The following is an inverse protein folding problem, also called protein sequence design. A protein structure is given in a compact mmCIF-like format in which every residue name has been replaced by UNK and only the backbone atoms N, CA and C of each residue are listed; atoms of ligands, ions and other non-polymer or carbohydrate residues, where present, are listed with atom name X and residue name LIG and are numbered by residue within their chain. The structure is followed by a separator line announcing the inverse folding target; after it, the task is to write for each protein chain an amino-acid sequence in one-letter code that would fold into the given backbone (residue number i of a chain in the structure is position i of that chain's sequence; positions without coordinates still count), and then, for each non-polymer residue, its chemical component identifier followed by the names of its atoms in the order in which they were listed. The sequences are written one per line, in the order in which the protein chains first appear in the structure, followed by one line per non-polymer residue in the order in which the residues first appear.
data_IF_632426361640
#
_entry.id   IF_632426361640
#
_cell.length_a   1.000
_cell.length_b   1.000
_cell.length_c   1.000
_cell.angle_alpha   90.00
_cell.angle_beta   90.00
_cell.angle_gamma   90.00
#
_symmetry.space_group_name_H-M   'P 1'
#
loop_
_entity.id
_entity.type
_entity.pdbx_description
1 polymer ?
#
# COMPACT_ATOMS: atom_id res chain seq x y z
N UNK A 1 -41.79 -57.40 -53.18
CA UNK A 1 -41.54 -56.99 -51.67
C UNK A 1 -42.18 -54.98 -51.72
N UNK A 2 -43.28 -55.02 -50.80
CA UNK A 2 -43.68 -54.19 -50.42
C UNK A 2 -43.08 -53.33 -49.46
N UNK A 3 -42.88 -52.17 -49.76
CA UNK A 3 -42.18 -51.57 -48.27
C UNK A 3 -43.09 -50.82 -47.56
N UNK A 4 -43.56 -51.47 -46.21
CA UNK A 4 -44.66 -50.55 -45.25
C UNK A 4 -43.85 -49.18 -44.37
N UNK A 5 -44.82 -48.01 -43.87
CA UNK A 5 -43.91 -47.28 -43.16
C UNK A 5 -44.28 -48.11 -41.28
N UNK A 6 -43.08 -47.90 -40.72
CA UNK A 6 -43.21 -48.11 -39.19
C UNK A 6 -43.73 -47.98 -38.16
N UNK A 7 -44.74 -46.39 -38.50
CA UNK A 7 -45.31 -45.64 -37.58
C UNK A 7 -47.21 -45.93 -38.24
N UNK A 8 -47.76 -46.14 -39.27
CA UNK A 8 -48.80 -46.30 -39.66
C UNK A 8 -49.05 -47.44 -40.36
N UNK A 9 -48.36 -48.28 -40.94
CA UNK A 9 -48.33 -49.76 -41.63
C UNK A 9 -49.01 -49.39 -43.16
N UNK A 10 -49.06 -48.02 -43.88
CA UNK A 10 -49.54 -48.40 -45.33
C UNK A 10 -47.79 -48.29 -46.16
N UNK A 11 -48.14 -48.86 -47.26
CA UNK A 11 -47.33 -49.24 -48.20
C UNK A 11 -46.93 -47.70 -48.66
N UNK A 12 -45.29 -47.55 -48.96
CA UNK A 12 -44.92 -46.70 -49.47
C UNK A 12 -44.84 -46.32 -50.75
N UNK A 13 -46.01 -45.60 -51.59
CA UNK A 13 -46.37 -44.99 -52.87
C UNK A 13 -45.03 -43.64 -53.09
N UNK A 14 -44.80 -43.41 -53.65
CA UNK A 14 -43.99 -42.28 -54.28
C UNK A 14 -44.40 -41.02 -54.28
N UNK A 15 -44.97 -40.34 -53.78
CA UNK A 15 -45.30 -38.81 -53.72
C UNK A 15 -45.88 -38.62 -52.19
N UNK A 16 -45.07 -37.49 -51.55
CA UNK A 16 -45.25 -36.70 -51.10
C UNK A 16 -46.05 -37.18 -49.45
N UNK A 17 -45.75 -37.08 -47.94
CA UNK A 17 -46.01 -37.19 -46.71
C UNK A 17 -45.81 -35.86 -46.19
N UNK A 18 -45.90 -34.55 -46.48
CA UNK A 18 -46.09 -33.34 -46.07
C UNK A 18 -47.19 -33.19 -44.71
N UNK A 19 -47.23 -33.34 -43.86
CA UNK A 19 -48.22 -33.43 -42.60
C UNK A 19 -49.01 -32.15 -42.84
N UNK A 20 -50.01 -32.49 -43.37
CA UNK A 20 -51.34 -31.06 -43.37
C UNK A 20 -51.54 -30.67 -42.05
N UNK A 21 -51.31 -29.69 -41.70
CA UNK A 21 -51.20 -28.16 -40.65
C UNK A 21 -53.03 -29.02 -39.85
N UNK A 22 -53.01 -29.94 -39.21
CA UNK A 22 -54.12 -29.81 -37.45
C UNK A 22 -54.18 -28.23 -36.81
N UNK A 23 -55.19 -27.98 -36.51
CA UNK A 23 -55.53 -26.58 -35.82
C UNK A 23 -55.10 -27.29 -34.59
N UNK A 24 -53.89 -26.74 -34.08
CA UNK A 24 -53.10 -27.22 -32.58
C UNK A 24 -53.99 -25.91 -31.90
N UNK A 25 -55.03 -25.93 -30.98
CA UNK A 25 -55.04 -24.69 -29.98
C UNK A 25 -53.78 -23.98 -29.24
N UNK A 26 -53.59 -22.60 -28.63
CA UNK A 26 -52.54 -22.31 -28.76
C UNK A 26 -52.11 -22.97 -27.23
N UNK A 27 -51.36 -23.70 -27.21
CA UNK A 27 -50.55 -24.44 -26.25
C UNK A 27 -49.75 -22.82 -25.36
N UNK A 28 -49.82 -23.06 -24.75
CA UNK A 28 -49.12 -21.55 -23.96
C UNK A 28 -47.72 -21.31 -24.29
N UNK A 29 -46.98 -20.47 -24.71
CA UNK A 29 -45.89 -19.55 -25.27
C UNK A 29 -45.39 -20.05 -23.96
N UNK A 30 -43.81 -20.55 -23.76
CA UNK A 30 -43.30 -20.84 -22.40
C UNK A 30 -42.91 -19.12 -21.74
N UNK A 31 -43.41 -18.68 -21.10
CA UNK A 31 -43.01 -17.35 -21.44
C UNK A 31 -41.24 -16.91 -20.95
N UNK A 32 -40.79 -16.54 -21.84
CA UNK A 32 -39.55 -16.12 -22.19
C UNK A 32 -38.97 -15.64 -20.37
N UNK A 33 -38.49 -16.53 -19.70
CA UNK A 33 -38.68 -15.90 -18.19
C UNK A 33 -37.67 -14.91 -17.88
N UNK A 34 -37.91 -13.62 -17.88
CA UNK A 34 -37.30 -12.22 -17.97
C UNK A 34 -36.21 -12.81 -16.78
N UNK A 35 -34.86 -12.73 -16.94
CA UNK A 35 -33.73 -12.95 -16.27
C UNK A 35 -33.73 -11.74 -15.88
N UNK A 36 -34.21 -10.71 -16.15
CA UNK A 36 -34.11 -9.04 -15.43
C UNK A 36 -34.27 -8.90 -14.15
N UNK A 37 -35.47 -9.62 -13.53
CA UNK A 37 -35.52 -9.81 -12.44
C UNK A 37 -35.00 -10.54 -11.62
N UNK A 38 -34.34 -11.62 -12.03
CA UNK A 38 -33.68 -11.85 -11.09
C UNK A 38 -32.29 -11.51 -11.03
N UNK A 39 -31.63 -11.10 -12.24
CA UNK A 39 -30.53 -10.27 -12.31
C UNK A 39 -30.34 -9.03 -11.83
N UNK A 40 -31.51 -8.50 -11.45
CA UNK A 40 -31.92 -7.21 -10.58
C UNK A 40 -31.97 -7.84 -8.62
N UNK A 41 -32.75 -8.75 -8.50
CA UNK A 41 -32.21 -8.77 -7.33
C UNK A 41 -31.04 -9.06 -6.83
N UNK A 42 -30.08 -10.13 -7.80
CA UNK A 42 -29.14 -10.55 -7.04
C UNK A 42 -27.59 -9.10 -7.00
N UNK A 43 -28.34 -8.23 -8.03
CA UNK A 43 -27.56 -6.55 -7.99
C UNK A 43 -27.94 -5.94 -6.67
N UNK A 44 -29.24 -6.54 -6.39
CA UNK A 44 -29.60 -5.54 -5.20
C UNK A 44 -29.10 -6.04 -3.94
N UNK A 45 -29.07 -7.37 -4.02
CA UNK A 45 -28.51 -8.00 -2.81
C UNK A 45 -27.23 -7.76 -3.02
N UNK A 46 -25.94 -7.87 -3.87
CA UNK A 46 -24.48 -7.69 -3.94
C UNK A 46 -24.63 -5.96 -3.11
N UNK A 47 -25.76 -5.01 -3.13
CA UNK A 47 -25.19 -3.84 -2.81
C UNK A 47 -26.09 -4.07 -1.60
N UNK A 48 -26.72 -4.42 -0.90
CA UNK A 48 -27.09 -4.42 0.52
C UNK A 48 -26.13 -5.14 1.20
N UNK A 49 -25.12 -6.26 1.02
CA UNK A 49 -24.03 -6.92 1.64
C UNK A 49 -22.62 -5.61 1.68
N UNK A 50 -22.67 -4.91 0.29
CA UNK A 50 -21.45 -4.36 0.48
C UNK A 50 -21.80 -2.69 1.21
N UNK A 51 -23.38 -2.40 1.31
CA UNK A 51 -23.34 -1.54 2.60
C UNK A 51 -23.35 -1.64 3.93
N UNK A 52 -24.26 -3.32 4.26
CA UNK A 52 -23.60 -3.57 5.08
C UNK A 52 -22.02 -3.75 5.92
N UNK A 53 -21.42 -4.07 4.64
CA UNK A 53 -19.28 -4.50 5.37
C UNK A 53 -19.06 -3.03 5.54
N UNK A 54 -19.66 -1.53 4.29
CA UNK A 54 -19.07 -0.84 4.78
C UNK A 54 -19.72 0.35 5.82
N UNK A 55 -21.00 -0.23 7.08
CA UNK A 55 -21.08 0.19 8.11
C UNK A 55 -20.31 -0.51 9.39
N UNK A 56 -20.12 -1.87 8.96
CA UNK A 56 -19.37 -1.97 9.91
C UNK A 56 -17.36 -1.57 9.96
N UNK A 57 -17.01 -0.46 8.87
CA UNK A 57 -15.60 0.03 8.97
C UNK A 57 -15.63 1.03 10.17
N UNK A 58 -14.37 0.87 10.65
CA UNK A 58 -14.14 1.96 11.86
C UNK A 58 -13.73 2.96 11.13
N UNK A 59 -14.16 3.72 11.04
CA UNK A 59 -14.13 4.91 9.93
C UNK A 59 -15.44 5.99 10.27
N UNK A 60 -15.08 7.57 10.03
CA UNK A 60 -16.62 7.99 10.30
C UNK A 60 -17.48 8.10 9.49
N UNK A 61 -18.55 8.56 9.91
CA UNK A 61 -19.90 8.88 8.94
C UNK A 61 -19.88 8.92 7.83
N UNK A 62 -19.05 10.56 7.43
CA UNK A 62 -19.10 10.94 6.45
C UNK A 62 -17.99 10.24 5.89
N UNK A 63 -17.12 9.54 6.18
CA UNK A 63 -15.73 8.93 5.62
C UNK A 63 -16.39 7.89 4.69
N UNK A 64 -17.52 7.41 5.42
CA UNK A 64 -18.28 6.26 4.63
C UNK A 64 -18.86 6.41 3.83
N UNK A 65 -19.75 7.99 3.61
CA UNK A 65 -20.59 8.07 2.69
C UNK A 65 -19.82 8.51 1.63
N UNK A 66 -18.23 8.81 1.50
CA UNK A 66 -17.73 9.06 0.35
C UNK A 66 -17.28 8.03 -0.18
N UNK A 67 -16.99 6.75 0.57
CA UNK A 67 -16.50 5.72 -0.32
C UNK A 67 -17.00 4.77 -1.84
N UNK A 68 -15.98 4.87 -2.74
CA UNK A 68 -16.81 4.04 -3.72
C UNK A 68 -16.76 2.71 -3.12
N UNK A 69 -17.47 1.37 -4.13
CA UNK A 69 -17.49 0.17 -3.86
C UNK A 69 -15.98 -0.37 -4.00
N UNK A 70 -15.47 0.24 -4.65
CA UNK A 70 -13.77 -0.02 -4.49
C UNK A 70 -13.46 0.26 -3.95
N UNK A 71 -13.15 1.33 -3.28
CA UNK A 71 -13.19 1.54 -1.82
C UNK A 71 -12.78 1.07 -0.62
N UNK A 72 -14.85 0.14 -0.16
CA UNK A 72 -15.12 -0.11 0.16
C UNK A 72 -14.54 -1.49 0.75
N UNK A 73 -14.42 -2.11 -0.78
CA UNK A 73 -13.51 -3.56 -0.91
C UNK A 73 -12.28 -3.38 -0.33
N UNK A 74 -11.58 -2.47 -0.65
CA UNK A 74 -10.05 -2.04 -0.61
C UNK A 74 -9.52 -2.22 1.03
N UNK A 75 -10.77 -1.83 1.65
CA UNK A 75 -10.48 -1.31 3.04
C UNK A 75 -11.18 -2.69 4.21
N UNK A 76 -12.07 -3.09 3.11
CA UNK A 76 -12.44 -4.37 4.15
C UNK A 76 -11.04 -5.58 3.91
N UNK A 77 -10.39 -5.56 2.63
CA UNK A 77 -9.73 -6.80 2.13
C UNK A 77 -8.45 -6.31 2.91
N UNK A 78 -8.11 -5.11 3.89
CA UNK A 78 -7.23 -4.60 4.83
C UNK A 78 -7.18 -4.96 5.84
N UNK A 79 -8.47 -4.61 6.03
CA UNK A 79 -9.18 -5.14 7.77
C UNK A 79 -8.63 -6.76 7.48
N UNK A 80 -9.10 -7.59 6.54
CA UNK A 80 -9.40 -8.66 7.06
C UNK A 80 -7.72 -9.06 7.13
N UNK A 81 -6.84 -8.76 6.51
CA UNK A 81 -5.38 -9.15 6.08
C UNK A 81 -4.86 -8.90 7.40
N UNK A 82 -5.65 -7.61 8.00
CA UNK A 82 -4.46 -7.35 9.40
C UNK A 82 -5.14 -8.34 10.21
N UNK A 83 -6.54 -8.60 10.76
CA UNK A 83 -7.01 -9.46 11.55
C UNK A 83 -6.20 -10.77 10.96
N UNK A 84 -6.11 -11.30 10.26
CA UNK A 84 -5.42 -12.86 10.29
C UNK A 84 -4.24 -12.82 10.80
N UNK A 85 -3.20 -11.86 10.43
CA UNK A 85 -1.91 -11.26 11.27
C UNK A 85 -1.96 -10.94 12.19
N UNK A 86 -2.72 -10.00 13.11
CA UNK A 86 -3.00 -9.64 14.38
C UNK A 86 -4.37 -10.13 14.88
N UNK A 87 -4.42 -11.49 15.46
CA UNK A 87 -5.81 -12.07 15.89
C UNK A 87 -5.92 -11.15 17.36
N UNK A 88 -7.50 -11.04 17.54
CA UNK A 88 -7.82 -10.23 18.63
C UNK A 88 -7.31 -10.73 20.16
N UNK A 89 -6.76 -12.00 20.10
CA UNK A 89 -6.22 -12.71 21.63
C UNK A 89 -5.02 -12.49 21.94
N UNK A 90 -4.16 -11.76 20.87
CA UNK A 90 -2.86 -11.12 20.73
C UNK A 90 -2.27 -9.89 21.93
N UNK A 91 -3.60 -9.22 21.82
CA UNK A 91 -3.58 -8.13 22.40
C UNK A 91 -3.57 -7.64 23.55
N UNK A 92 -2.83 -7.50 24.23
CA UNK A 92 -2.69 -6.56 26.05
C UNK A 92 -4.41 -6.03 25.73
N UNK A 93 -4.82 -5.92 26.61
CA UNK A 93 -6.29 -4.75 27.58
C UNK A 93 -5.83 -3.76 27.56
N UNK A 94 -6.75 -2.93 25.85
CA UNK A 94 -6.44 -1.41 25.63
C UNK A 94 -6.26 -0.68 26.59
N UNK A 95 -4.88 -0.27 26.35
CA UNK A 95 -4.87 0.83 27.38
C UNK A 95 -5.61 2.27 26.88
N UNK A 96 -5.33 3.25 27.58
CA UNK A 96 -6.18 4.81 27.32
C UNK A 96 -5.68 4.71 26.25
N UNK A 97 -6.63 5.61 24.95
CA UNK A 97 -7.10 5.91 23.55
C UNK A 97 -5.94 6.67 23.12
N UNK A 98 -4.40 6.54 23.40
CA UNK A 98 -3.66 7.50 23.13
C UNK A 98 -3.34 6.84 21.89
N UNK A 99 -3.84 5.69 20.99
CA UNK A 99 -3.34 5.76 19.58
C UNK A 99 -3.10 7.03 18.52
N UNK A 100 -4.42 8.19 18.41
CA UNK A 100 -4.51 9.10 17.91
C UNK A 100 -3.54 10.16 18.66
N UNK A 101 -3.06 10.78 19.47
CA UNK A 101 -1.99 11.37 19.69
C UNK A 101 -0.68 10.69 19.76
N UNK A 102 -0.54 9.27 20.07
CA UNK A 102 0.70 8.82 19.61
C UNK A 102 1.37 9.09 18.52
N UNK A 103 0.26 9.10 17.70
CA UNK A 103 0.18 8.68 15.86
C UNK A 103 0.97 10.31 15.40
N UNK A 104 0.59 11.17 16.05
CA UNK A 104 0.70 12.73 15.62
C UNK A 104 1.70 13.24 16.59
N UNK A 105 2.93 12.27 17.67
CA UNK A 105 3.90 12.29 17.95
C UNK A 105 5.05 12.02 17.33
N UNK A 106 4.91 10.57 16.33
CA UNK A 106 5.95 10.10 15.60
C UNK A 106 5.91 10.80 14.50
N UNK A 107 7.74 11.01 14.36
CA UNK A 107 8.68 12.06 13.32
C UNK A 107 7.61 11.11 12.00
N UNK A 108 6.77 10.45 11.89
CA UNK A 108 6.40 9.93 10.47
C UNK A 108 5.52 8.75 10.75
N UNK A 109 5.09 8.34 9.78
CA UNK A 109 4.30 6.72 9.73
C UNK A 109 4.34 5.96 9.70
N UNK A 110 3.58 4.72 10.25
CA UNK A 110 4.03 3.03 10.82
C UNK A 110 3.46 2.22 9.40
N UNK A 111 4.33 1.85 8.78
CA UNK A 111 3.46 0.71 7.62
C UNK A 111 3.83 -0.93 8.13
N UNK A 112 3.11 -1.97 7.83
CA UNK A 112 2.99 -3.07 7.70
C UNK A 112 2.87 -3.47 6.53
N UNK A 113 3.57 -4.64 5.95
CA UNK A 113 3.21 -5.36 5.06
C UNK A 113 3.37 -6.85 5.84
N UNK A 114 2.78 -7.73 5.08
CA UNK A 114 2.61 -9.37 4.96
C UNK A 114 3.96 -9.43 4.38
N UNK A 115 4.34 -10.96 4.70
CA UNK A 115 5.22 -11.85 4.03
C UNK A 115 5.41 -11.42 2.46
N UNK A 116 4.44 -11.38 1.80
CA UNK A 116 4.65 -11.06 0.11
C UNK A 116 4.43 -9.87 0.29
N UNK A 117 4.94 -8.91 0.97
CA UNK A 117 5.05 -7.02 0.84
C UNK A 117 4.13 -7.00 0.16
N UNK A 118 2.17 -7.19 0.71
CA UNK A 118 1.02 -6.53 0.53
C UNK A 118 0.95 -6.04 2.18
N UNK A 119 0.37 -4.91 1.83
CA UNK A 119 0.07 -3.84 2.75
C UNK A 119 -0.91 -4.19 3.76
N UNK A 120 -0.94 -4.75 5.00
CA UNK A 120 -1.87 -5.08 5.98
C UNK A 120 -2.03 -3.40 6.76
N UNK A 121 -1.19 -2.83 7.38
CA UNK A 121 -1.89 -1.23 8.06
C UNK A 121 -0.66 -0.49 7.94
N UNK A 122 -1.28 0.79 7.73
CA UNK A 122 -0.67 2.37 7.44
C UNK A 122 -1.47 3.10 7.97
N UNK A 123 -0.55 3.65 9.34
CA UNK A 123 -1.46 4.89 10.16
C UNK A 123 -2.18 6.36 9.17
N UNK A 124 -2.56 6.63 10.34
CA UNK A 124 -3.50 7.64 9.43
C UNK A 124 -2.75 8.93 9.32
N UNK A 125 -1.90 8.90 10.06
CA UNK A 125 -0.69 10.23 9.60
C UNK A 125 -0.15 9.99 8.37
N UNK A 126 -0.32 9.25 7.80
CA UNK A 126 0.15 8.81 6.07
C UNK A 126 -0.09 10.09 5.63
N UNK A 127 -1.46 10.74 5.85
CA UNK A 127 -2.28 12.07 5.05
C UNK A 127 -0.97 12.82 5.40
N UNK A 128 -0.49 13.56 6.45
CA UNK A 128 0.44 14.63 7.05
C UNK A 128 1.50 14.57 5.90
N UNK A 129 2.21 13.44 5.77
CA UNK A 129 3.41 12.92 5.25
C UNK A 129 3.22 13.03 3.82
N UNK A 130 2.70 12.41 3.29
CA UNK A 130 2.10 11.98 1.61
C UNK A 130 1.21 12.60 0.70
N UNK A 131 0.50 13.15 1.54
CA UNK A 131 -1.04 14.35 0.71
C UNK A 131 -2.06 13.26 0.70
N UNK A 132 -1.75 12.00 0.70
CA UNK A 132 -2.88 11.08 0.08
C UNK A 132 -3.88 10.23 1.90
N UNK A 133 -4.93 10.19 1.50
CA UNK A 133 -5.20 8.89 2.57
C UNK A 133 -5.22 7.31 2.60
N UNK A 134 -5.38 7.04 3.33
CA UNK A 134 -5.13 5.06 3.61
C UNK A 134 -5.78 4.99 2.19
N UNK A 135 -7.50 5.63 2.23
CA UNK A 135 -8.22 4.88 0.88
C UNK A 135 -7.69 5.11 -0.81
N UNK A 136 -6.99 6.41 -0.65
CA UNK A 136 -6.31 6.93 -2.09
C UNK A 136 -4.90 5.92 -1.95
N UNK A 137 -4.26 5.69 -0.70
CA UNK A 137 -2.98 4.77 -1.25
C UNK A 137 -3.52 3.34 -1.74
N UNK A 138 -4.66 2.72 -1.11
CA UNK A 138 -5.02 1.26 -1.41
C UNK A 138 -5.52 1.19 -2.75
N UNK A 139 -6.15 2.53 -3.60
CA UNK A 139 -6.45 2.72 -4.54
C UNK A 139 -5.50 2.45 -5.59
N UNK A 140 -4.20 2.93 -5.48
CA UNK A 140 -3.18 2.24 -6.15
C UNK A 140 -3.00 1.01 -6.53
N UNK A 141 -2.75 0.42 -5.30
CA UNK A 141 -2.48 -0.79 -5.58
C UNK A 141 -2.30 -1.81 -3.59
N UNK A 142 -2.44 -3.06 -4.08
CA UNK A 142 -1.96 -3.23 -2.74
C UNK A 142 -0.97 -4.02 -1.97
N UNK A 143 0.46 -3.60 -3.08
CA UNK A 143 1.90 -4.28 -2.52
C UNK A 143 2.51 -2.55 -2.09
N UNK A 144 3.72 -2.82 -1.80
CA UNK A 144 4.31 -1.45 -1.14
C UNK A 144 4.82 -1.12 -2.69
N UNK A 145 5.10 -1.62 -3.02
CA UNK A 145 5.49 -1.08 -4.55
C UNK A 145 5.08 -0.51 -5.86
N UNK A 146 3.36 -0.98 -5.24
CA UNK A 146 2.43 0.20 -5.89
C UNK A 146 2.70 2.21 -5.14
N UNK A 147 2.99 1.90 -3.85
CA UNK A 147 3.16 3.35 -3.34
C UNK A 147 4.47 3.86 -3.29
N UNK A 148 5.67 2.76 -3.77
CA UNK A 148 7.01 3.84 -4.14
C UNK A 148 6.95 3.69 -4.82
N UNK A 149 7.60 5.14 -5.97
CA UNK A 149 8.13 5.61 -6.60
C UNK A 149 8.52 4.72 -7.37
N UNK A 150 8.46 3.76 -8.99
CA UNK A 150 9.21 2.83 -9.83
C UNK A 150 10.48 2.63 -9.38
N UNK A 151 11.10 3.84 -9.23
CA UNK A 151 13.02 3.62 -8.82
C UNK A 151 12.99 3.13 -7.87
N UNK A 152 13.85 2.12 -8.06
CA UNK A 152 14.39 1.49 -6.72
C UNK A 152 13.91 0.10 -6.58
N UNK A 153 12.60 -0.33 -6.71
CA UNK A 153 11.77 -1.47 -6.07
C UNK A 153 12.30 -2.22 -6.25
N UNK A 154 13.45 -2.93 -7.18
CA UNK A 154 14.48 -3.76 -7.40
C UNK A 154 15.45 -4.20 -5.66
N UNK A 155 16.05 -3.47 -5.93
CA UNK A 155 16.53 -2.89 -5.04
C UNK A 155 16.08 -3.42 -3.34
N UNK A 156 15.10 -2.81 -3.11
CA UNK A 156 13.85 -2.61 -1.83
C UNK A 156 13.06 -3.90 -2.23
N UNK A 157 12.81 -4.78 -3.21
CA UNK A 157 12.59 -6.30 -3.01
C UNK A 157 13.52 -6.91 -2.63
N UNK A 158 14.66 -7.02 -3.14
CA UNK A 158 15.71 -8.05 -2.67
C UNK A 158 16.02 -7.84 -1.06
N UNK A 159 15.84 -6.37 -0.85
CA UNK A 159 16.24 -6.19 0.89
C UNK A 159 15.22 -6.52 1.89
N UNK A 160 13.95 -7.03 1.69
CA UNK A 160 12.59 -7.28 2.06
C UNK A 160 13.09 -8.64 2.02
N UNK A 161 13.52 -9.44 0.76
CA UNK A 161 13.67 -11.01 0.86
C UNK A 161 14.68 -11.22 1.69
N UNK A 162 16.10 -10.41 1.87
CA UNK A 162 16.88 -10.98 2.76
C UNK A 162 16.33 -11.02 3.67
N UNK A 163 15.88 -9.82 3.99
CA UNK A 163 15.19 -8.89 5.96
C UNK A 163 14.18 -10.51 6.24
N UNK A 164 13.37 -11.19 5.19
CA UNK A 164 12.66 -12.13 5.98
C UNK A 164 13.26 -13.60 5.82
N UNK A 165 14.59 -13.76 5.10
CA UNK A 165 15.14 -15.14 5.28
C UNK A 165 15.92 -14.72 7.27
N UNK A 166 16.27 -13.60 7.97
CA UNK A 166 16.60 -13.16 8.68
C UNK A 166 15.81 -12.31 9.89
N UNK A 167 14.82 -13.15 10.19
CA UNK A 167 13.65 -12.20 11.44
C UNK A 167 14.23 -11.78 12.32
N UNK A 168 13.68 -10.53 12.58
CA UNK A 168 14.25 -9.38 13.62
C UNK A 168 15.35 -8.97 13.60
N UNK A 169 16.44 -8.93 12.12
CA UNK A 169 17.11 -8.09 11.55
C UNK A 169 16.58 -6.95 11.27
N UNK A 170 16.97 -5.87 11.80
CA UNK A 170 16.16 -3.97 11.27
C UNK A 170 16.99 -4.48 9.85
N UNK A 171 16.13 -3.69 9.21
CA UNK A 171 16.41 -3.45 7.35
C UNK A 171 15.93 -2.00 7.10
N UNK A 172 17.05 -1.09 6.74
CA UNK A 172 16.87 0.55 6.55
C UNK A 172 16.79 0.26 4.87
N UNK A 173 16.30 1.03 4.47
CA UNK A 173 16.43 1.58 2.90
C UNK A 173 15.64 3.07 2.64
N UNK A 174 16.19 3.79 2.03
CA UNK A 174 15.66 4.99 1.15
C UNK A 174 14.81 4.75 0.09
N UNK A 175 13.82 5.34 0.01
CA UNK A 175 12.39 5.21 -1.39
C UNK A 175 12.06 6.64 -1.07
N UNK A 176 11.79 6.99 -2.54
CA UNK A 176 10.98 7.79 -2.70
C UNK A 176 9.04 7.26 -3.10
N UNK A 177 8.51 8.37 -2.34
CA UNK A 177 7.26 7.76 -2.47
C UNK A 177 6.11 8.55 -3.04
N UNK A 178 5.31 8.30 -3.62
CA UNK A 178 3.95 8.88 -4.71
C UNK A 178 3.51 9.17 -3.46
N UNK A 179 3.13 10.67 -3.90
CA UNK A 179 2.56 11.98 -3.03
C UNK A 179 1.59 12.22 -4.00
N UNK A 180 0.05 13.15 -3.20
CA UNK A 180 -1.08 13.43 -4.02
C UNK A 180 -0.74 14.67 -4.98
N UNK A 181 -1.68 14.73 -5.78
CA UNK A 181 -1.45 16.33 -6.63
C UNK A 181 -1.50 17.31 -5.93
N UNK A 182 -2.28 17.68 -5.14
CA UNK A 182 -2.61 18.76 -4.10
C UNK A 182 -0.75 18.94 -3.34
N UNK A 183 -0.65 17.51 -2.82
CA UNK A 183 0.60 17.94 -2.50
C UNK A 183 2.01 18.03 -2.89
N UNK A 184 2.05 17.88 -4.31
CA UNK A 184 3.49 17.76 -5.25
C UNK A 184 3.21 19.33 -5.98
N UNK A 185 1.90 20.31 -5.77
CA UNK A 185 1.65 21.62 -5.86
C UNK A 185 1.95 22.41 -4.93
N UNK A 186 2.24 21.57 -3.75
CA UNK A 186 2.79 22.30 -2.87
C UNK A 186 4.14 22.25 -2.28
N UNK A 187 4.71 20.91 -2.44
CA UNK A 187 5.78 20.93 -1.73
C UNK A 187 7.25 20.27 -2.54
N UNK A 188 6.45 20.49 -4.12
CA UNK A 188 7.34 20.29 -5.20
C UNK A 188 7.68 18.44 -5.59
N UNK A 189 7.08 17.65 -5.37
CA UNK A 189 7.24 16.35 -6.15
C UNK A 189 6.83 15.32 -5.37
N UNK A 190 7.09 14.11 -5.45
CA UNK A 190 6.98 12.57 -4.55
C UNK A 190 8.23 13.01 -3.39
N UNK A 191 7.94 12.68 -2.16
CA UNK A 191 8.65 12.63 -0.94
C UNK A 191 9.37 11.43 -1.02
N UNK A 192 11.00 11.49 -0.34
CA UNK A 192 11.75 10.74 -0.29
C UNK A 192 11.77 10.17 1.37
N UNK A 193 11.56 9.12 1.57
CA UNK A 193 11.13 8.29 2.90
C UNK A 193 12.03 7.27 3.20
N UNK A 194 12.87 7.83 4.53
CA UNK A 194 13.37 6.40 5.08
C UNK A 194 12.48 5.45 5.67
N UNK A 195 12.83 3.97 5.57
CA UNK A 195 12.08 3.26 6.20
C UNK A 195 12.69 2.43 6.92
N UNK A 196 12.82 2.22 8.12
CA UNK A 196 13.54 1.42 8.95
C UNK A 196 12.73 0.11 9.54
N UNK A 197 12.60 -0.70 9.47
CA UNK A 197 12.19 -2.08 10.07
C UNK A 197 12.67 -3.35 10.69
N UNK A 198 11.57 -4.25 10.30
CA UNK A 198 12.16 -5.75 10.76
C UNK A 198 10.88 -6.30 10.62
N UNK A 199 11.42 -7.84 10.15
CA UNK A 199 9.79 -9.07 10.36
C UNK A 199 10.22 -9.11 11.62
N UNK A 200 9.15 -9.81 12.01
CA UNK A 200 8.46 -10.31 13.01
C UNK A 200 7.72 -11.63 13.27
N UNK A 201 8.01 -12.73 13.61
CA UNK A 201 7.03 -13.66 13.80
C UNK A 201 5.78 -13.06 14.62
N UNK A 202 4.57 -13.19 14.34
CA UNK A 202 3.35 -12.81 15.22
C UNK A 202 3.15 -13.94 15.93
N UNK A 203 2.88 -15.21 15.13
CA UNK A 203 2.51 -16.49 15.60
C UNK A 203 3.86 -17.78 15.87
N UNK A 204 3.93 -18.55 16.92
CA UNK A 204 4.61 -19.89 17.06
C UNK A 204 3.97 -21.28 16.88
N UNK A 205 4.23 -21.76 15.95
CA UNK A 205 5.35 -21.26 14.75
C UNK A 205 5.77 -20.57 13.77
N UNK A 206 6.67 -20.20 13.42
CA UNK A 206 6.74 -18.83 12.34
C UNK A 206 6.54 -19.32 11.23
N UNK A 207 5.62 -18.95 10.39
CA UNK A 207 4.94 -19.45 9.01
C UNK A 207 4.32 -18.03 8.20
N UNK A 208 4.73 -18.17 6.69
CA UNK A 208 4.88 -16.83 5.96
C UNK A 208 3.55 -16.11 6.41
N UNK A 209 2.55 -16.62 6.61
CA UNK A 209 1.33 -16.30 7.17
C UNK A 209 0.99 -15.65 8.25
N UNK A 210 1.87 -15.56 9.11
CA UNK A 210 2.35 -15.35 10.22
C UNK A 210 3.43 -14.36 11.03
N UNK A 211 4.63 -13.94 9.82
CA UNK A 211 5.49 -12.84 9.85
C UNK A 211 4.74 -11.67 8.92
N UNK A 212 5.13 -10.74 9.93
CA UNK A 212 5.12 -9.45 9.26
C UNK A 212 6.39 -8.45 9.22
N UNK A 213 6.13 -7.53 8.46
CA UNK A 213 7.43 -6.72 7.88
C UNK A 213 6.90 -4.99 9.12
N UNK A 214 7.25 -4.75 10.43
CA UNK A 214 7.12 -3.34 10.93
C UNK A 214 7.93 -2.65 10.40
N UNK A 215 7.37 -1.44 9.98
CA UNK A 215 8.37 -0.26 9.81
C UNK A 215 7.84 0.83 10.05
N UNK A 216 8.82 1.78 10.43
CA UNK A 216 8.53 3.24 11.00
C UNK A 216 8.75 4.17 9.56
N UNK A 217 8.59 5.25 8.93
CA UNK A 217 8.39 5.68 7.85
C UNK A 217 8.45 6.83 8.01
N UNK A 218 9.87 7.43 8.11
CA UNK A 218 10.24 9.01 8.57
C UNK A 218 11.05 10.06 7.35
N UNK A 219 9.92 10.65 7.06
CA UNK A 219 10.07 11.34 5.22
C UNK A 219 11.82 11.92 5.98
N UNK A 220 12.72 12.18 4.44
CA UNK A 220 13.65 13.32 4.88
C UNK A 220 13.30 14.65 4.16
N UNK A 221 13.95 15.27 5.05
CA UNK A 221 13.59 16.74 4.92
C UNK A 221 14.87 17.33 3.43
N UNK A 222 14.10 17.56 2.68
CA UNK A 222 15.06 17.63 1.39
C UNK A 222 15.33 19.27 1.17
N UNK A 223 14.49 20.31 2.09
CA UNK A 223 14.81 21.31 1.69
C UNK A 223 14.48 22.08 3.25
N UNK A 224 15.13 23.01 3.63
CA UNK A 224 15.01 23.93 5.33
C UNK A 224 14.26 24.67 5.04
N UNK A 225 13.27 24.93 3.97
CA UNK A 225 11.87 25.45 3.50
C UNK A 225 10.29 24.99 4.13
N UNK A 226 10.89 23.53 4.42
CA UNK A 226 9.28 22.91 4.46
C UNK A 226 9.54 22.27 5.84
N UNK A 227 10.73 22.06 7.34
CA UNK A 227 10.75 22.00 8.30
C UNK A 227 9.52 23.45 9.03
N UNK A 228 8.97 23.09 9.89
CA UNK A 228 8.34 23.93 10.92
C UNK A 228 9.31 24.09 11.77
N UNK A 229 9.83 25.87 12.23
CA UNK A 229 10.77 26.20 12.48
C UNK A 229 11.52 25.31 13.77
N UNK A 230 12.75 24.73 13.61
CA UNK A 230 13.53 24.12 14.25
C UNK A 230 14.17 25.65 14.15
N UNK A 231 14.62 25.90 15.43
CA UNK A 231 15.45 26.63 16.13
C UNK A 231 16.82 26.30 15.09
N UNK A 232 17.36 27.58 13.90
CA UNK A 232 18.49 27.46 13.45
C UNK A 232 19.59 26.91 14.22
N UNK A 233 19.41 27.02 15.45
CA UNK A 233 20.83 26.81 16.56
C UNK A 233 20.52 25.15 16.80
N UNK A 234 19.86 24.16 16.50
CA UNK A 234 20.11 22.85 16.84
C UNK A 234 20.69 22.14 15.81
N UNK A 235 20.49 22.54 14.20
CA UNK A 235 21.13 22.03 12.84
C UNK A 235 21.91 22.64 12.35
N UNK A 236 23.59 22.26 12.47
CA UNK A 236 24.48 23.02 11.12
C UNK A 236 24.09 22.51 9.44
N UNK A 237 24.26 23.72 8.76
CA UNK A 237 24.22 23.13 6.95
C UNK A 237 25.77 23.32 6.59
N UNK A 238 25.57 22.11 5.94
CA UNK A 238 27.03 22.29 4.64
C UNK A 238 26.62 21.93 3.24
N UNK A 239 27.33 22.64 2.43
CA UNK A 239 27.25 22.07 0.96
C UNK A 239 28.84 21.17 0.71
N UNK A 240 28.57 20.62 0.13
CA UNK A 240 29.63 19.76 -0.83
C UNK A 240 29.44 19.59 -2.67
N UNK A 241 31.19 19.44 -2.75
CA UNK A 241 31.02 19.25 -4.17
C UNK A 241 30.92 17.22 -3.84
N UNK A 242 30.89 16.98 -5.23
CA UNK A 242 30.40 15.87 -5.26
C UNK A 242 31.66 14.32 -4.57
N UNK A 243 32.80 14.62 -4.57
CA UNK A 243 33.74 14.36 -3.60
C UNK A 243 33.83 14.56 -2.18
N UNK A 244 32.59 15.05 -1.81
CA UNK A 244 32.44 14.98 -0.26
C UNK A 244 33.16 16.71 0.12
N UNK A 245 33.99 17.21 -0.91
CA UNK A 245 34.15 18.37 -0.32
C UNK A 245 33.80 19.77 -0.04
N UNK A 246 33.95 20.12 1.35
CA UNK A 246 33.13 20.97 1.72
C UNK A 246 33.68 22.66 0.76
N UNK A 247 32.27 22.87 0.37
CA UNK A 247 31.78 24.46 -0.39
C UNK A 247 31.44 25.30 1.06
N UNK A 248 31.02 25.05 1.43
CA UNK A 248 30.29 26.20 2.54
C UNK A 248 29.45 25.49 3.71
N UNK A 249 29.69 26.22 5.03
CA UNK A 249 29.73 25.53 6.02
C UNK A 249 28.90 26.60 6.84
N UNK A 250 27.38 26.78 7.51
CA UNK A 250 26.88 27.56 8.63
C UNK A 250 27.91 27.85 9.84
N UNK A 251 27.65 28.98 10.29
CA UNK A 251 28.73 29.76 11.15
C UNK A 251 28.33 28.72 12.73
N UNK A 252 27.05 28.10 12.73
CA UNK A 252 26.30 27.05 13.86
C UNK A 252 27.43 26.09 14.17
N UNK A 253 28.38 25.82 13.05
CA UNK A 253 28.85 24.42 12.75
C UNK A 253 30.01 24.52 14.08
N UNK A 254 30.34 25.40 14.36
CA UNK A 254 31.13 26.10 15.54
C UNK A 254 31.05 25.52 17.04
N UNK A 255 29.46 25.81 17.09
CA UNK A 255 28.90 24.82 18.29
C UNK A 255 28.67 23.66 18.20
N UNK A 256 28.51 23.01 16.85
CA UNK A 256 28.43 21.26 17.10
C UNK A 256 29.49 20.39 17.48
N UNK A 257 30.43 20.70 16.00
CA UNK A 257 32.24 19.74 15.68
C UNK A 257 32.85 20.43 16.78
N UNK A 258 32.69 21.77 17.05
CA UNK A 258 34.19 23.07 17.36
C UNK A 258 35.03 23.36 16.56
N UNK A 259 34.42 22.89 14.87
CA UNK A 259 35.37 23.42 13.70
C UNK A 259 34.51 25.29 13.63
N UNK A 260 35.70 25.51 13.28
CA UNK A 260 35.40 27.51 12.67
C UNK A 260 34.86 26.99 10.75
N UNK A 261 33.98 27.68 10.19
CA UNK A 261 34.07 27.45 9.17
C UNK A 261 34.95 27.27 8.16
N UNK A 262 36.27 28.68 7.87
CA UNK A 262 37.04 28.40 7.34
C UNK A 262 38.27 27.51 7.66
N UNK A 263 38.05 26.74 8.31
CA UNK A 263 38.54 25.14 9.25
C UNK A 263 38.46 23.93 8.29
N UNK A 264 37.16 24.33 8.13
CA UNK A 264 36.41 22.98 6.95
C UNK A 264 36.29 23.50 5.27
N UNK A 265 36.03 24.55 4.97
CA UNK A 265 35.69 24.76 3.44
C UNK A 265 37.70 24.51 2.80
N UNK A 266 37.01 23.30 1.55
CA UNK A 266 38.60 22.72 1.23
C UNK A 266 38.70 21.55 1.70
N UNK A 267 38.40 21.19 3.24
CA UNK A 267 38.90 19.97 3.42
C UNK A 267 37.18 18.80 2.99
N UNK A 268 37.98 17.76 2.49
CA UNK A 268 37.59 16.32 2.47
C UNK A 268 36.38 15.93 3.94
N UNK A 269 34.88 16.14 3.60
CA UNK A 269 34.20 15.43 4.75
C UNK A 269 34.54 13.95 5.25
N UNK A 270 34.97 13.58 4.71
CA UNK A 270 36.04 11.82 4.56
C UNK A 270 37.29 11.48 5.90
N UNK A 271 37.91 13.07 6.29
CA UNK A 271 38.39 13.21 6.69
C UNK A 271 38.12 13.33 8.52
N UNK A 272 36.47 13.74 8.83
CA UNK A 272 35.95 13.71 9.83
C UNK A 272 35.94 12.92 10.21
N UNK A 273 35.63 11.67 9.43
CA UNK A 273 35.17 10.28 9.79
C UNK A 273 35.51 9.98 10.29
N UNK A 274 35.43 8.69 11.58
CA UNK A 274 35.72 7.60 12.15
C UNK A 274 35.97 6.39 11.63
N UNK A 275 37.65 6.25 11.68
CA UNK A 275 37.95 5.12 10.81
C UNK A 275 36.55 3.82 10.29
N UNK A 276 36.29 3.36 11.35
CA UNK A 276 35.15 2.09 11.44
C UNK A 276 33.91 2.93 10.77
N UNK A 277 33.24 3.98 10.56
CA UNK A 277 32.17 4.82 9.44
C UNK A 277 32.25 4.67 8.58
N UNK A 278 33.95 5.10 7.18
CA UNK A 278 34.06 5.59 6.58
C UNK A 278 33.83 4.81 5.54
N UNK A 279 33.61 3.38 5.34
CA UNK A 279 33.04 1.86 4.73
C UNK A 279 32.16 2.51 4.21
N UNK A 280 30.63 2.56 5.47
CA UNK A 280 29.60 2.78 5.11
C UNK A 280 29.38 3.96 4.64
N UNK A 281 29.99 5.08 5.12
CA UNK A 281 29.36 6.78 4.31
C UNK A 281 30.32 6.52 3.37
N UNK A 282 31.14 5.30 2.50
CA UNK A 282 31.40 5.71 1.27
C UNK A 282 30.61 4.38 0.34
N UNK A 283 30.03 3.61 1.20
CA UNK A 283 28.86 2.79 0.36
C UNK A 283 27.67 3.79 -0.18
N UNK A 284 27.38 4.22 1.11
CA UNK A 284 26.10 5.37 1.24
C UNK A 284 26.35 6.35 -0.30
N UNK A 285 27.47 7.06 0.07
CA UNK A 285 27.77 7.88 -0.96
C UNK A 285 27.88 7.49 -2.38
N UNK A 286 28.22 6.46 -2.49
CA UNK A 286 28.15 5.72 -4.16
C UNK A 286 27.07 5.44 -4.67
N UNK A 287 25.77 5.19 -3.65
CA UNK A 287 24.43 5.13 -3.85
C UNK A 287 23.63 5.82 -4.19
N UNK A 288 24.08 7.54 -4.36
CA UNK A 288 23.83 8.68 -4.79
C UNK A 288 24.23 9.10 -5.77
#
# INVERSE_FOLDING_TARGET
MTIFCSHCHRPLQAQSCLPTRAKQAPSASRPFRSTKSASKARRDQINAELQALRSLLPISAQEKERLSYLHTMALVCLRLRGAQLFPPGLAPPAGPALGTELLSLLPGFLLVLSADSKLVYISENVAQVLGLSVVELLAQGDTVFDILDGRGGEEVHKKLLLAREEPGREVTFVSEMRTSKAFRLQHGGNRVVAVCGRFVALSWPPSPSSTAFLALCTPIVQSPTEGEAASQDDIFQSMHLLDMTFIDVTESVTYHLGYHREELVGQSWYSLLHPEDADLAAAQHRAV
#
